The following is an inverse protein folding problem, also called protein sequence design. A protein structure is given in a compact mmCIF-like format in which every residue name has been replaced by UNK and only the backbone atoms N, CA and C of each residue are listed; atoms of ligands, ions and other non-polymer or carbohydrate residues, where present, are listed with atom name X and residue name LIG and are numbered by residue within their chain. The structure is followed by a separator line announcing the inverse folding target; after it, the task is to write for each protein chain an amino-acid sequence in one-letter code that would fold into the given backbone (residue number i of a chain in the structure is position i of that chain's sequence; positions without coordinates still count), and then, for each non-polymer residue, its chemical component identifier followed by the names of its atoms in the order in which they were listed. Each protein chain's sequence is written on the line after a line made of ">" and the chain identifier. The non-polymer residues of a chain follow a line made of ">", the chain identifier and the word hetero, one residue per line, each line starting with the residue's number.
data_IF_077512860197
#
_entry.id   IF_077512860197
#
_cell.length_a   1.000
_cell.length_b   1.000
_cell.length_c   1.000
_cell.angle_alpha   90.00
_cell.angle_beta   90.00
_cell.angle_gamma   90.00
#
_symmetry.space_group_name_H-M   'P 1'
#
loop_
_entity.id
_entity.type
_entity.pdbx_description
1 polymer ?
#
# COMPACT_ATOMS: atom_id res chain seq x y z
N UNK A 1 16.98 -26.83 15.36
CA UNK A 1 17.18 -26.74 16.76
C UNK A 1 15.81 -26.49 17.58
N UNK A 2 15.17 -27.20 18.42
CA UNK A 2 13.68 -27.17 19.26
C UNK A 2 14.05 -25.67 19.72
N UNK A 3 13.17 -24.64 19.28
CA UNK A 3 13.07 -23.05 19.75
C UNK A 3 12.29 -23.58 21.07
N UNK A 4 12.68 -24.01 22.14
CA UNK A 4 11.57 -23.48 23.53
C UNK A 4 11.04 -22.00 23.27
N UNK A 5 10.26 -21.52 22.81
CA UNK A 5 9.77 -20.57 22.67
C UNK A 5 9.13 -20.21 24.70
N UNK A 6 10.01 -19.39 25.04
CA UNK A 6 10.29 -18.70 26.16
C UNK A 6 8.53 -18.28 26.02
N UNK A 7 7.60 -18.86 27.09
CA UNK A 7 6.32 -18.36 27.31
C UNK A 7 6.60 -16.60 28.21
N UNK A 8 5.59 -15.78 27.44
CA UNK A 8 5.67 -14.33 28.21
C UNK A 8 4.68 -14.64 29.19
N UNK A 9 4.72 -15.02 30.42
CA UNK A 9 3.78 -15.01 31.72
C UNK A 9 3.81 -13.35 32.05
N UNK A 10 2.35 -13.18 31.90
CA UNK A 10 1.70 -11.72 32.61
C UNK A 10 1.34 -12.20 34.19
N UNK A 11 2.30 -11.85 34.77
CA UNK A 11 1.76 -11.96 36.50
C UNK A 11 -0.18 -10.96 36.56
N UNK A 12 -1.11 -11.39 37.26
CA UNK A 12 -2.39 -10.56 37.64
C UNK A 12 -1.57 -9.29 38.34
N UNK A 13 -0.91 -9.62 39.24
CA UNK A 13 -0.02 -8.25 40.27
C UNK A 13 0.77 -7.55 39.33
N UNK A 14 0.70 -7.66 37.87
CA UNK A 14 2.31 -7.15 37.57
C UNK A 14 2.19 -5.03 37.84
N UNK A 15 3.12 -4.60 37.72
CA UNK A 15 3.12 -3.26 37.97
C UNK A 15 3.06 -2.65 36.69
N UNK A 16 2.84 -1.58 36.61
CA UNK A 16 2.73 -1.00 35.11
C UNK A 16 4.25 -1.12 34.30
N UNK A 17 5.25 -0.91 34.97
CA UNK A 17 6.63 -0.93 34.32
C UNK A 17 6.90 -2.59 33.66
N UNK A 18 6.51 -3.30 34.46
CA UNK A 18 6.20 -4.75 34.44
C UNK A 18 6.16 -5.49 32.85
N UNK A 19 4.96 -4.84 32.93
CA UNK A 19 3.67 -4.84 32.01
C UNK A 19 4.08 -4.03 30.92
N UNK A 20 4.98 -2.92 30.49
CA UNK A 20 5.93 -1.96 29.36
C UNK A 20 6.45 -2.33 29.26
N UNK A 21 7.48 -3.81 30.17
CA UNK A 21 9.01 -4.55 29.65
C UNK A 21 8.33 -5.99 28.70
N UNK A 22 6.49 -6.73 29.28
CA UNK A 22 6.34 -7.40 28.81
C UNK A 22 5.65 -7.04 27.82
N UNK A 23 5.14 -6.31 27.19
CA UNK A 23 4.59 -5.57 25.26
C UNK A 23 5.78 -5.05 24.84
N UNK A 24 6.80 -4.92 25.04
CA UNK A 24 8.01 -4.83 24.74
C UNK A 24 8.62 -5.86 23.57
N UNK A 25 8.22 -7.08 24.95
CA UNK A 25 8.80 -8.40 24.41
C UNK A 25 7.90 -9.48 23.33
N UNK A 26 6.71 -9.13 23.97
CA UNK A 26 5.68 -9.59 22.93
C UNK A 26 5.14 -8.83 21.40
N UNK A 27 5.64 -7.02 21.45
CA UNK A 27 5.97 -6.76 20.47
C UNK A 27 6.91 -6.78 19.49
N UNK A 28 8.38 -7.33 20.21
CA UNK A 28 9.02 -7.91 19.31
C UNK A 28 8.54 -9.01 18.57
N UNK A 29 8.12 -10.11 18.63
CA UNK A 29 7.91 -11.09 18.39
C UNK A 29 6.57 -11.08 17.18
N UNK A 30 6.14 -10.03 17.51
CA UNK A 30 4.65 -9.62 16.43
C UNK A 30 4.98 -8.66 15.54
N UNK A 31 5.96 -7.97 15.72
CA UNK A 31 6.54 -7.62 14.62
C UNK A 31 7.23 -8.45 13.48
N UNK A 32 8.16 -9.57 14.25
CA UNK A 32 8.76 -10.62 13.50
C UNK A 32 7.28 -11.45 12.86
N UNK A 33 6.54 -11.02 13.34
CA UNK A 33 5.29 -12.23 12.44
C UNK A 33 4.70 -11.66 11.72
N UNK A 34 4.82 -10.15 11.34
CA UNK A 34 4.42 -9.45 10.19
C UNK A 34 5.32 -8.92 9.63
N UNK A 35 6.36 -9.28 9.61
CA UNK A 35 7.86 -9.10 8.49
C UNK A 35 6.45 -9.16 6.94
N UNK A 36 7.30 -8.45 6.31
CA UNK A 36 7.02 -7.96 4.91
C UNK A 36 8.54 -8.68 4.16
N UNK A 37 8.23 -8.92 2.68
CA UNK A 37 9.37 -9.08 2.38
C UNK A 37 10.27 -8.33 2.12
N UNK A 38 10.25 -6.91 2.39
CA UNK A 38 11.17 -5.83 2.14
C UNK A 38 11.72 -5.65 3.31
N UNK A 39 11.13 -5.87 4.31
CA UNK A 39 11.76 -5.62 6.15
C UNK A 39 12.20 -6.94 6.16
N UNK A 40 12.08 -8.40 5.75
CA UNK A 40 13.14 -9.07 5.98
C UNK A 40 14.54 -9.08 5.10
N UNK A 41 14.12 -8.63 3.89
CA UNK A 41 15.38 -7.83 3.43
C UNK A 41 16.28 -7.10 3.31
N UNK A 42 15.77 -6.10 4.24
CA UNK A 42 16.55 -5.39 5.16
C UNK A 42 16.62 -5.65 6.40
N UNK A 43 16.01 -5.99 6.96
CA UNK A 43 15.81 -6.26 8.56
C UNK A 43 17.56 -6.66 9.17
N UNK A 44 17.92 -7.29 8.11
CA UNK A 44 19.12 -8.32 8.37
C UNK A 44 18.97 -9.66 9.87
N UNK A 45 20.08 -10.18 9.96
CA UNK A 45 20.14 -11.15 11.10
C UNK A 45 20.03 -11.12 12.46
N UNK A 46 20.22 -10.00 13.21
CA UNK A 46 19.56 -10.07 14.40
C UNK A 46 18.39 -9.60 14.80
N UNK A 47 17.33 -10.31 14.94
CA UNK A 47 16.34 -10.43 15.17
C UNK A 47 15.98 -9.78 16.53
N UNK A 48 17.24 -9.59 17.51
CA UNK A 48 17.05 -8.51 18.79
C UNK A 48 17.00 -7.23 18.33
N UNK A 49 17.77 -6.83 17.30
CA UNK A 49 17.77 -5.42 16.65
C UNK A 49 17.10 -4.84 15.36
N UNK A 50 16.05 -5.60 14.94
CA UNK A 50 15.03 -5.25 14.19
C UNK A 50 14.21 -3.97 14.33
N UNK A 51 14.25 -3.33 15.38
CA UNK A 51 13.38 -2.06 15.92
C UNK A 51 13.93 -0.98 15.08
N UNK A 52 15.59 -0.92 14.16
CA UNK A 52 15.64 0.18 13.38
C UNK A 52 14.50 -0.13 11.84
N UNK A 53 14.48 -1.36 11.40
CA UNK A 53 14.03 -1.61 10.11
C UNK A 53 12.81 -1.42 9.83
N UNK A 54 11.91 -1.94 10.67
CA UNK A 54 10.31 -1.68 10.91
C UNK A 54 9.66 -0.86 10.29
N UNK A 55 8.84 -0.89 9.38
CA UNK A 55 7.58 0.52 8.54
C UNK A 55 6.75 0.81 10.11
N UNK A 56 6.52 1.88 9.47
CA UNK A 56 5.21 2.11 10.60
C UNK A 56 4.19 0.99 10.64
N UNK A 57 3.81 0.88 9.13
CA UNK A 57 3.00 -0.21 9.05
C UNK A 57 3.03 -1.59 9.61
N UNK A 58 4.21 -1.75 10.13
CA UNK A 58 4.89 -3.39 10.69
C UNK A 58 4.25 -2.72 11.92
N UNK A 59 5.06 -1.76 12.77
CA UNK A 59 4.52 -1.09 14.08
C UNK A 59 2.98 -1.45 14.35
N UNK A 60 2.59 -0.39 13.44
CA UNK A 60 0.81 -1.03 13.19
C UNK A 60 0.08 -1.95 13.02
N UNK A 61 0.91 -3.22 12.44
CA UNK A 61 0.19 -4.59 12.42
C UNK A 61 0.72 -5.32 13.67
N UNK A 62 1.98 -5.38 14.18
CA UNK A 62 2.50 -5.97 15.24
C UNK A 62 1.39 -5.43 16.72
N UNK A 63 1.10 -4.27 16.91
CA UNK A 63 -0.05 -3.72 17.99
C UNK A 63 -1.27 -4.11 18.19
N UNK A 64 -1.53 -4.02 16.54
CA UNK A 64 -3.02 -4.67 16.41
C UNK A 64 -3.50 -6.04 16.26
N UNK A 65 -2.01 -6.68 16.28
CA UNK A 65 -2.15 -8.36 16.67
C UNK A 65 -1.85 -8.05 17.86
N UNK A 66 -1.54 -7.59 18.46
CA UNK A 66 -1.59 -7.73 20.31
C UNK A 66 -2.62 -7.63 20.49
N UNK A 67 -3.51 -6.30 20.22
CA UNK A 67 -5.01 -6.10 20.07
C UNK A 67 -6.01 -6.72 20.16
N UNK A 68 -5.60 -8.14 18.94
CA UNK A 68 -6.55 -8.95 18.78
C UNK A 68 -6.22 -10.22 19.52
N UNK A 69 -5.57 -10.49 19.81
CA UNK A 69 -5.05 -11.38 21.03
C UNK A 69 -5.19 -11.40 22.52
N UNK A 70 -4.94 -9.82 22.76
CA UNK A 70 -6.04 -9.66 24.21
C UNK A 70 -7.47 -9.65 24.04
N UNK A 71 -8.11 -9.22 23.09
CA UNK A 71 -9.59 -9.26 23.24
C UNK A 71 -9.97 -10.76 23.13
N UNK A 72 -9.22 -11.85 22.49
CA UNK A 72 -9.55 -13.26 22.12
C UNK A 72 -9.69 -13.95 23.73
N UNK A 73 -8.49 -13.54 24.47
CA UNK A 73 -8.21 -13.71 25.70
C UNK A 73 -9.13 -13.54 27.04
N UNK A 74 -9.74 -12.27 26.97
CA UNK A 74 -10.79 -11.67 27.07
C UNK A 74 -12.22 -12.46 27.07
N UNK A 75 -12.12 -12.85 26.16
CA UNK A 75 -13.47 -13.57 25.65
C UNK A 75 -13.25 -15.10 26.06
N UNK A 76 -12.01 -15.61 26.22
CA UNK A 76 -12.05 -17.17 26.52
C UNK A 76 -11.85 -17.39 28.36
N UNK A 77 -11.61 -16.20 28.64
CA UNK A 77 -11.11 -16.02 30.14
C UNK A 77 -12.06 -14.64 31.24
N UNK A 78 -11.85 -15.06 32.34
CA UNK A 78 -12.38 -13.46 32.94
C UNK A 78 -11.66 -12.04 32.77
N UNK A 79 -11.20 -11.22 32.18
CA UNK A 79 -10.83 -10.23 31.99
C UNK A 79 -10.01 -9.65 33.40
N UNK A 80 -8.86 -9.95 33.20
CA UNK A 80 -7.91 -9.40 34.34
C UNK A 80 -8.09 -8.19 34.45
N UNK A 81 -7.46 -7.52 35.40
CA UNK A 81 -7.03 -6.16 35.70
C UNK A 81 -5.62 -5.64 34.87
N UNK A 82 -4.65 -7.21 34.65
CA UNK A 82 -3.34 -7.14 34.20
C UNK A 82 -3.92 -7.11 32.40
N UNK A 83 -4.81 -7.52 32.23
CA UNK A 83 -5.20 -8.10 30.41
C UNK A 83 -5.74 -6.19 29.81
N UNK A 84 -7.16 -5.90 30.69
CA UNK A 84 -7.02 -4.50 30.35
C UNK A 84 -5.85 -3.32 30.73
N UNK A 85 -4.82 -3.46 31.70
CA UNK A 85 -3.96 -2.55 31.51
C UNK A 85 -2.58 -2.58 30.07
N UNK A 86 -2.24 -3.51 30.02
CA UNK A 86 -1.93 -4.09 28.53
C UNK A 86 -2.57 -3.69 27.52
N UNK A 87 -3.99 -3.51 27.40
CA UNK A 87 -4.59 -3.10 26.29
C UNK A 87 -4.49 -1.31 26.26
N UNK A 88 -4.64 -1.05 27.33
CA UNK A 88 -3.91 0.26 27.67
C UNK A 88 -2.61 0.76 27.34
N UNK A 89 -2.34 -0.13 27.45
CA UNK A 89 -0.60 0.56 27.10
C UNK A 89 0.05 0.17 25.42
N UNK A 90 -0.87 -0.95 25.08
CA UNK A 90 -0.72 -0.68 23.71
C UNK A 90 -1.69 -0.14 22.75
N UNK A 91 -2.50 0.37 23.01
CA UNK A 91 -3.13 1.80 22.74
C UNK A 91 -2.58 2.99 22.68
N UNK A 92 -2.03 3.24 24.11
CA UNK A 92 -1.26 4.44 24.21
C UNK A 92 0.23 4.25 23.01
N UNK A 93 0.73 3.03 22.85
CA UNK A 93 1.96 3.07 21.65
C UNK A 93 1.15 3.19 20.47
N UNK A 94 -0.05 3.03 20.24
CA UNK A 94 -0.70 3.45 18.82
C UNK A 94 -0.52 5.00 18.67
N UNK A 95 -1.17 5.18 19.61
CA UNK A 95 -1.19 6.70 19.74
C UNK A 95 0.21 7.23 19.40
N UNK A 96 1.22 7.05 20.38
CA UNK A 96 2.31 7.54 20.00
C UNK A 96 3.03 7.52 18.71
N UNK A 97 2.67 6.37 18.07
CA UNK A 97 3.28 5.92 16.91
C UNK A 97 2.48 7.03 15.73
N UNK A 98 1.08 7.14 15.86
CA UNK A 98 0.36 7.97 15.30
C UNK A 98 0.83 10.03 14.97
N UNK A 99 1.17 10.07 16.50
CA UNK A 99 1.66 11.41 16.58
C UNK A 99 3.34 11.52 16.55
N UNK A 100 3.83 10.41 15.96
CA UNK A 100 5.35 10.51 15.57
C UNK A 100 5.45 10.78 13.65
N UNK A 101 4.42 9.72 13.58
CA UNK A 101 3.87 10.01 11.83
C UNK A 101 2.93 11.16 11.24
N UNK A 102 2.57 12.05 11.98
CA UNK A 102 1.40 12.69 11.95
C UNK A 102 1.83 13.60 10.61
N UNK A 103 0.51 13.39 9.49
CA UNK A 103 0.58 14.19 8.54
C UNK A 103 0.05 15.84 8.74
N UNK A 104 0.73 16.77 8.77
CA UNK A 104 -0.23 17.85 8.95
C UNK A 104 -0.74 18.34 7.91
N UNK A 105 -2.16 18.44 7.45
CA UNK A 105 -2.82 18.95 6.10
C UNK A 105 -3.80 20.17 6.90
N UNK A 106 -3.77 21.14 6.26
CA UNK A 106 -4.84 22.54 6.41
C UNK A 106 -6.09 22.04 5.71
N UNK A 107 -7.25 21.99 6.62
CA UNK A 107 -8.44 21.70 6.08
C UNK A 107 -8.76 22.90 5.42
N UNK A 108 -9.03 22.99 4.30
CA UNK A 108 -8.90 24.72 3.72
C UNK A 108 -10.90 24.59 3.73
N UNK A 109 -11.54 25.13 4.53
CA UNK A 109 -12.67 25.10 5.00
C UNK A 109 -13.17 25.79 4.19
N UNK A 110 -13.88 25.47 3.15
CA UNK A 110 -15.12 26.02 2.26
C UNK A 110 -16.17 25.00 2.09
N UNK A 111 -16.68 24.46 3.03
CA UNK A 111 -18.11 23.70 2.13
C UNK A 111 -17.35 22.48 1.36
N UNK A 112 -18.16 20.79 1.42
CA UNK A 112 -17.67 20.02 1.04
C UNK A 112 -18.20 20.65 -0.47
N UNK A 113 -18.19 20.34 -1.95
CA UNK A 113 -18.82 20.64 -2.80
C UNK A 113 -19.82 20.54 -2.77
N UNK A 114 -21.64 20.86 -3.38
CA UNK A 114 -22.81 20.74 -3.54
C UNK A 114 -22.35 19.34 -3.97
N UNK A 115 -21.67 18.75 -4.81
CA UNK A 115 -21.86 17.47 -5.22
C UNK A 115 -21.34 16.61 -3.92
N UNK A 116 -20.34 16.52 -3.69
CA UNK A 116 -20.11 15.52 -2.23
C UNK A 116 -20.80 15.74 -1.70
N UNK A 117 -21.85 16.29 -0.92
CA UNK A 117 -22.64 16.85 -0.07
C UNK A 117 -24.01 15.93 -0.93
N UNK A 118 -24.39 16.31 -1.99
CA UNK A 118 -25.36 15.10 -2.67
C UNK A 118 -25.10 13.93 -2.73
N UNK A 119 -23.98 13.09 -3.07
CA UNK A 119 -23.40 11.61 -2.98
C UNK A 119 -23.57 11.57 -1.56
N UNK A 120 -22.46 12.22 -0.36
CA UNK A 120 -22.88 11.43 0.98
C UNK A 120 -24.33 11.46 1.28
N UNK A 121 -25.28 12.20 1.36
CA UNK A 121 -26.89 12.13 1.35
C UNK A 121 -27.52 10.80 0.29
N UNK A 122 -27.44 11.13 -1.08
CA UNK A 122 -27.63 9.70 -1.95
C UNK A 122 -26.65 8.25 -1.27
N UNK A 123 -26.08 7.97 -0.72
CA UNK A 123 -25.04 6.97 0.42
C UNK A 123 -25.70 6.73 1.82
N UNK A 124 -26.14 7.59 1.90
CA UNK A 124 -27.12 7.86 3.28
C UNK A 124 -28.24 6.98 2.97
N UNK A 125 -29.23 7.59 1.97
CA UNK A 125 -30.05 6.86 1.37
C UNK A 125 -30.54 5.18 0.92
N UNK A 126 -28.83 5.36 0.84
CA UNK A 126 -28.66 3.50 -0.01
C UNK A 126 -28.53 2.69 1.20
N UNK A 127 -28.45 3.59 2.48
CA UNK A 127 -27.88 2.56 3.77
C UNK A 127 -26.50 2.77 4.23
N UNK A 128 -25.79 3.55 3.35
CA UNK A 128 -24.10 3.78 4.13
C UNK A 128 -24.65 4.30 5.20
N UNK A 129 -23.62 3.86 6.36
CA UNK A 129 -23.34 4.63 7.59
C UNK A 129 -21.71 5.29 7.98
N UNK A 130 -21.98 6.26 8.04
CA UNK A 130 -20.53 7.12 8.11
C UNK A 130 -20.56 8.04 9.31
N UNK A 131 -19.57 7.67 10.02
CA UNK A 131 -18.78 8.76 10.91
C UNK A 131 -17.71 9.94 10.33
N UNK A 132 -17.76 9.69 8.80
CA UNK A 132 -16.66 11.04 8.37
C UNK A 132 -17.97 11.29 7.49
N UNK A 133 -17.07 12.32 6.54
CA UNK A 133 -17.92 13.65 5.61
C UNK A 133 -16.95 14.05 5.10
N UNK A 134 -17.02 14.15 3.59
CA UNK A 134 -16.32 14.60 2.65
C UNK A 134 -15.64 15.97 2.92
N UNK A 135 -14.61 16.30 2.87
CA UNK A 135 -14.18 17.88 2.80
C UNK A 135 -12.73 17.71 1.79
N UNK A 136 -12.36 19.09 1.61
CA UNK A 136 -11.26 19.32 0.63
C UNK A 136 -10.15 19.58 1.93
N UNK A 137 -8.82 19.07 1.40
CA UNK A 137 -7.46 19.08 1.74
C UNK A 137 -6.63 19.76 0.82
N UNK A 138 -5.74 20.94 1.37
CA UNK A 138 -4.63 21.27 0.69
C UNK A 138 -3.71 20.59 0.11
N UNK A 139 -3.09 20.42 -1.32
CA UNK A 139 -2.04 19.70 -1.50
C UNK A 139 -2.61 17.84 -1.87
N UNK A 140 -3.91 17.39 -1.34
CA UNK A 140 -4.80 16.19 -1.14
C UNK A 140 -5.57 15.82 -1.78
N UNK A 141 -6.42 17.33 -2.53
CA UNK A 141 -7.68 17.33 -2.91
C UNK A 141 -8.34 16.75 -1.42
N UNK A 142 -9.82 15.85 -2.21
CA UNK A 142 -10.95 15.31 -1.54
C UNK A 142 -10.32 14.59 -0.62
N UNK A 143 -10.55 14.53 0.48
CA UNK A 143 -10.35 13.43 1.80
C UNK A 143 -11.92 13.37 2.27
N UNK A 144 -11.46 12.08 3.65
CA UNK A 144 -12.55 12.00 4.81
C UNK A 144 -12.57 13.11 5.91
N UNK A 145 -13.11 13.39 6.58
CA UNK A 145 -12.72 13.92 7.85
C UNK A 145 -13.77 13.33 8.83
N UNK A 146 -13.28 13.37 10.25
CA UNK A 146 -14.11 12.52 11.50
C UNK A 146 -14.99 13.57 11.68
N UNK A 147 -16.78 13.07 12.09
CA UNK A 147 -17.34 13.74 12.59
C UNK A 147 -17.46 14.05 14.16
N UNK A 148 -16.58 13.40 14.31
CA UNK A 148 -16.57 13.27 16.04
C UNK A 148 -15.36 12.20 16.35
N UNK A 149 -15.12 12.44 17.67
CA UNK A 149 -13.41 11.39 17.94
C UNK A 149 -14.14 10.12 17.80
N UNK A 150 -13.56 9.31 17.30
CA UNK A 150 -13.11 7.98 17.09
C UNK A 150 -12.24 6.86 17.60
N UNK A 151 -12.37 5.62 18.06
CA UNK A 151 -11.72 5.12 18.85
C UNK A 151 -11.31 3.96 18.49
N UNK A 152 -10.07 3.07 18.42
CA UNK A 152 -10.07 2.18 17.87
C UNK A 152 -10.67 1.01 18.07
N UNK A 153 -10.98 0.59 16.54
CA UNK A 153 -12.35 -0.76 17.01
C UNK A 153 -13.56 -0.21 16.51
N UNK A 154 -13.43 1.41 16.17
CA UNK A 154 -14.57 2.42 16.12
C UNK A 154 -15.16 1.65 14.25
N UNK A 155 -16.47 1.93 13.65
CA UNK A 155 -16.46 1.61 12.17
C UNK A 155 -16.42 2.71 11.43
N UNK A 156 -15.71 3.61 11.04
CA UNK A 156 -15.99 5.01 10.24
C UNK A 156 -16.49 4.91 9.10
N UNK A 157 -16.90 3.46 8.32
CA UNK A 157 -17.33 3.50 7.49
C UNK A 157 -18.59 1.88 7.47
N UNK A 158 -19.66 1.96 6.73
CA UNK A 158 -20.38 0.99 7.11
C UNK A 158 -20.82 0.78 5.65
N UNK A 159 -20.72 0.07 4.36
CA UNK A 159 -20.83 0.48 2.82
C UNK A 159 -21.71 -1.11 2.12
N UNK A 160 -22.83 -1.05 2.10
CA UNK A 160 -24.24 -2.02 1.88
C UNK A 160 -23.53 -2.21 -0.18
N UNK A 161 -23.25 -3.46 -0.09
CA UNK A 161 -22.97 -4.12 -1.22
C UNK A 161 -23.72 -3.38 -2.09
N UNK A 162 -24.75 -3.20 -1.90
CA UNK A 162 -25.71 -2.77 -2.97
C UNK A 162 -25.34 -1.36 -3.98
N UNK A 163 -24.50 -0.53 -3.25
CA UNK A 163 -23.63 0.68 -3.62
C UNK A 163 -22.22 0.36 -3.98
N UNK A 164 -21.86 -0.93 -4.10
CA UNK A 164 -20.30 -0.96 -4.33
C UNK A 164 -20.18 -1.56 -5.99
N UNK A 165 -19.43 -0.86 -6.84
CA UNK A 165 -19.19 -0.85 -8.03
C UNK A 165 -18.83 -2.61 -8.32
N UNK A 166 -18.63 -3.05 -9.09
CA UNK A 166 -18.13 -4.38 -8.89
C UNK A 166 -18.73 -5.47 -10.73
N UNK A 167 -17.68 -6.31 -11.14
CA UNK A 167 -18.11 -7.20 -12.06
C UNK A 167 -19.43 -8.05 -12.17
N UNK A 168 -20.06 -7.99 -11.03
CA UNK A 168 -21.58 -8.30 -10.84
C UNK A 168 -22.42 -7.43 -11.56
N UNK A 169 -22.37 -6.26 -11.73
CA UNK A 169 -22.91 -5.08 -12.57
C UNK A 169 -22.94 -5.13 -13.57
N UNK A 170 -21.89 -5.56 -14.79
CA UNK A 170 -21.88 -5.40 -16.10
C UNK A 170 -22.47 -6.60 -16.69
N UNK A 171 -22.99 -7.60 -15.79
CA UNK A 171 -23.59 -8.79 -16.29
C UNK A 171 -25.08 -8.47 -16.47
N UNK A 172 -25.28 -7.16 -15.95
CA UNK A 172 -26.78 -6.57 -16.25
C UNK A 172 -26.93 -6.18 -17.61
N UNK A 173 -25.75 -5.81 -18.09
CA UNK A 173 -25.98 -4.60 -19.65
C UNK A 173 -25.95 -5.67 -21.01
N UNK A 174 -26.05 -4.16 -21.90
CA UNK A 174 -25.73 -5.50 -23.10
C UNK A 174 -24.44 -5.95 -23.87
N UNK A 175 -23.31 -4.99 -23.05
CA UNK A 175 -22.24 -4.33 -23.63
C UNK A 175 -21.84 -6.22 -23.06
N UNK A 176 -22.15 -7.41 -21.91
CA UNK A 176 -21.40 -8.31 -21.29
C UNK A 176 -21.55 -9.08 -21.96
N UNK A 177 -22.52 -9.62 -22.84
CA UNK A 177 -22.95 -10.63 -24.15
C UNK A 177 -21.90 -10.38 -25.23
N UNK A 178 -21.02 -9.45 -25.37
CA UNK A 178 -20.31 -9.15 -26.44
C UNK A 178 -18.76 -9.07 -25.95
N UNK A 179 -18.94 -8.89 -24.63
CA UNK A 179 -17.10 -8.61 -24.35
C UNK A 179 -17.04 -9.98 -23.33
N UNK A 180 -17.71 -11.10 -23.39
CA UNK A 180 -17.50 -12.04 -23.20
C UNK A 180 -17.39 -13.14 -23.87
N UNK A 181 -17.15 -12.83 -25.47
CA UNK A 181 -16.55 -13.73 -26.49
C UNK A 181 -15.49 -13.30 -26.53
N UNK A 182 -15.04 -12.31 -26.11
CA UNK A 182 -13.78 -11.79 -26.64
C UNK A 182 -12.66 -12.32 -25.76
N UNK A 183 -11.67 -12.60 -26.89
CA UNK A 183 -10.73 -13.60 -26.23
C UNK A 183 -9.93 -12.87 -25.25
N UNK A 184 -9.50 -13.17 -23.72
CA UNK A 184 -8.55 -12.31 -22.80
C UNK A 184 -8.91 -11.34 -21.95
N UNK A 185 -10.30 -11.53 -22.57
CA UNK A 185 -10.98 -9.94 -21.50
C UNK A 185 -11.12 -10.23 -20.07
N UNK A 186 -11.04 -9.28 -19.39
CA UNK A 186 -10.73 -9.55 -17.78
C UNK A 186 -11.99 -8.77 -17.59
N UNK A 187 -12.58 -8.88 -15.85
CA UNK A 187 -13.54 -8.59 -15.53
C UNK A 187 -12.99 -6.81 -15.29
N UNK A 188 -11.84 -6.90 -14.85
CA UNK A 188 -10.91 -5.01 -14.78
C UNK A 188 -11.88 -4.20 -16.09
N UNK A 189 -11.37 -5.13 -17.08
CA UNK A 189 -11.32 -4.46 -18.43
C UNK A 189 -12.60 -3.90 -18.88
N UNK A 190 -13.63 -5.26 -18.38
CA UNK A 190 -15.14 -4.78 -18.63
C UNK A 190 -15.85 -4.06 -17.77
N UNK A 191 -15.41 -3.75 -16.81
CA UNK A 191 -15.62 -2.60 -15.38
C UNK A 191 -15.15 -0.99 -16.03
N UNK A 192 -14.31 -1.20 -16.55
CA UNK A 192 -13.65 -0.16 -17.38
C UNK A 192 -14.31 0.39 -18.28
N UNK A 193 -14.65 -0.74 -19.33
CA UNK A 193 -15.45 -0.12 -20.35
C UNK A 193 -16.67 0.69 -20.17
N UNK A 194 -17.66 -0.21 -19.17
CA UNK A 194 -18.71 0.12 -18.65
C UNK A 194 -18.40 1.38 -17.64
N UNK A 195 -18.07 1.90 -17.11
CA UNK A 195 -17.66 3.06 -16.75
C UNK A 195 -17.20 4.23 -17.84
N UNK A 196 -16.57 4.16 -18.79
CA UNK A 196 -16.74 4.98 -20.22
C UNK A 196 -18.13 5.33 -20.65
N UNK A 197 -18.81 4.11 -20.57
CA UNK A 197 -20.58 4.50 -20.90
C UNK A 197 -21.35 4.84 -19.72
N UNK A 198 -21.13 4.66 -18.77
CA UNK A 198 -22.14 4.92 -17.24
C UNK A 198 -21.91 6.51 -16.87
N UNK A 199 -20.27 7.04 -17.32
CA UNK A 199 -20.01 8.15 -17.02
C UNK A 199 -20.95 9.17 -17.39
N UNK A 200 -21.54 8.97 -18.53
CA UNK A 200 -22.67 9.71 -20.02
C UNK A 200 -23.78 9.22 -19.88
N UNK A 201 -24.12 8.48 -18.72
CA UNK A 201 -25.79 7.77 -18.44
C UNK A 201 -26.26 8.59 -17.83
N UNK A 202 -27.27 9.70 -17.76
CA UNK A 202 -28.07 10.71 -17.22
C UNK A 202 -29.21 9.87 -16.43
N UNK A 203 -29.24 8.50 -16.55
CA UNK A 203 -30.52 7.97 -15.59
C UNK A 203 -29.78 6.98 -14.90
N UNK A 204 -28.05 7.08 -14.72
CA UNK A 204 -27.27 6.08 -13.86
C UNK A 204 -27.23 6.35 -12.65
N UNK A 205 -27.50 4.58 -11.81
CA UNK A 205 -27.65 5.03 -10.05
C UNK A 205 -26.43 5.44 -9.55
N UNK A 206 -25.03 5.86 -10.30
CA UNK A 206 -24.10 6.29 -9.87
C UNK A 206 -23.49 7.39 -10.66
N UNK A 207 -24.94 8.19 -10.93
CA UNK A 207 -24.33 9.38 -11.74
C UNK A 207 -23.77 10.28 -10.54
N UNK A 208 -24.39 10.66 -9.37
CA UNK A 208 -23.95 11.41 -8.46
C UNK A 208 -22.53 10.76 -8.04
N UNK A 209 -21.85 9.74 -7.94
CA UNK A 209 -20.10 9.25 -8.33
C UNK A 209 -19.82 9.87 -9.09
N UNK A 210 -20.24 9.44 -10.82
CA UNK A 210 -19.57 9.80 -11.27
C UNK A 210 -19.19 12.02 -11.60
N UNK A 211 -20.65 12.32 -11.28
CA UNK A 211 -20.58 13.81 -11.34
C UNK A 211 -18.96 14.38 -9.99
N UNK A 212 -19.06 13.17 -9.23
CA UNK A 212 -17.71 13.98 -8.26
C UNK A 212 -16.79 13.41 -8.33
N UNK A 213 -16.76 12.72 -10.11
CA UNK A 213 -15.23 12.37 -10.02
C UNK A 213 -14.20 12.94 -10.84
N UNK A 214 -12.70 13.49 -10.77
CA UNK A 214 -12.09 14.07 -11.73
C UNK A 214 -12.29 14.03 -12.87
N UNK A 215 -12.68 15.44 -13.38
CA UNK A 215 -12.35 15.57 -15.12
C UNK A 215 -11.02 14.90 -15.84
N UNK A 216 -9.89 15.03 -15.00
CA UNK A 216 -8.76 14.88 -15.48
C UNK A 216 -7.87 14.55 -14.10
N UNK A 217 -7.10 13.08 -14.66
CA UNK A 217 -6.35 13.02 -13.14
C UNK A 217 -4.56 13.08 -13.13
N UNK A 218 -4.60 13.59 -12.30
CA UNK A 218 -2.65 13.71 -12.00
C UNK A 218 -1.67 12.39 -11.71
N UNK A 219 -1.88 11.66 -12.39
CA UNK A 219 -1.43 10.16 -12.51
C UNK A 219 -0.42 10.48 -13.31
N UNK A 220 1.14 9.50 -13.17
CA UNK A 220 1.90 9.57 -14.01
C UNK A 220 1.89 9.11 -15.61
N UNK A 221 0.72 8.90 -16.09
CA UNK A 221 0.00 8.12 -16.80
C UNK A 221 -0.25 9.47 -17.59
N UNK A 222 -0.92 10.55 -17.06
CA UNK A 222 -1.35 12.02 -17.86
C UNK A 222 -0.14 12.74 -17.69
N UNK A 223 1.05 12.96 -17.17
CA UNK A 223 1.96 13.84 -17.26
C UNK A 223 2.58 14.08 -18.49
N UNK A 224 2.74 15.17 -18.82
CA UNK A 224 2.49 16.26 -19.43
C UNK A 224 4.24 16.80 -19.65
N UNK A 225 5.16 16.91 -21.08
CA UNK A 225 6.48 17.51 -21.12
C UNK A 225 7.26 17.60 -20.00
N UNK A 226 6.81 18.71 -18.99
CA UNK A 226 7.62 19.35 -18.19
C UNK A 226 8.07 18.01 -17.48
N UNK A 227 6.95 17.39 -16.67
CA UNK A 227 6.79 16.53 -15.90
C UNK A 227 7.62 15.69 -16.32
N UNK A 228 7.36 15.15 -17.65
CA UNK A 228 8.50 13.97 -18.19
C UNK A 228 10.01 14.34 -18.75
N UNK A 229 10.36 15.77 -18.50
CA UNK A 229 11.32 16.09 -18.63
C UNK A 229 12.08 16.35 -17.40
N UNK A 230 11.24 16.54 -16.14
CA UNK A 230 11.74 16.52 -14.81
C UNK A 230 12.15 14.86 -14.46
N UNK A 231 11.84 14.01 -14.91
CA UNK A 231 12.29 12.39 -14.59
C UNK A 231 13.20 11.98 -15.29
N UNK A 232 13.58 12.63 -16.48
CA UNK A 232 14.84 12.06 -17.52
C UNK A 232 16.08 11.63 -16.23
N UNK A 233 16.68 10.76 -16.99
CA UNK A 233 17.54 9.96 -16.25
C UNK A 233 17.25 8.68 -14.97
N UNK A 234 15.82 8.80 -14.44
CA UNK A 234 15.16 8.24 -13.26
C UNK A 234 14.55 6.48 -14.15
N UNK A 235 14.59 5.64 -12.98
CA UNK A 235 14.05 4.37 -13.84
C UNK A 235 12.49 4.70 -13.39
N UNK A 236 11.59 5.76 -13.10
CA UNK A 236 10.68 6.49 -12.82
C UNK A 236 10.04 6.12 -14.16
N UNK A 237 10.85 7.47 -15.31
CA UNK A 237 10.68 7.51 -16.55
C UNK A 237 10.29 6.40 -17.46
N UNK A 238 10.79 5.47 -17.28
CA UNK A 238 11.12 4.16 -18.29
C UNK A 238 9.86 3.24 -17.69
N UNK A 239 9.37 3.66 -16.27
CA UNK A 239 8.21 2.63 -15.88
C UNK A 239 7.08 3.15 -16.25
N UNK A 240 6.67 4.32 -16.19
CA UNK A 240 5.60 5.45 -17.14
C UNK A 240 5.52 4.99 -18.31
N UNK A 241 6.90 5.28 -19.12
CA UNK A 241 6.69 5.09 -20.34
C UNK A 241 6.19 3.59 -21.02
N UNK A 242 6.72 2.23 -20.60
CA UNK A 242 6.09 1.22 -20.59
C UNK A 242 4.57 1.10 -20.39
N UNK A 243 4.25 1.71 -18.71
CA UNK A 243 2.60 1.37 -18.68
C UNK A 243 1.65 2.29 -19.31
N UNK A 244 1.91 3.60 -20.19
CA UNK A 244 1.69 4.36 -21.18
C UNK A 244 1.27 3.34 -22.50
N UNK A 245 2.89 2.36 -22.75
CA UNK A 245 2.56 1.87 -24.23
C UNK A 245 1.77 0.30 -23.98
N UNK A 246 1.48 0.15 -22.80
CA UNK A 246 0.96 -1.19 -22.45
C UNK A 246 -0.70 -0.47 -23.05
N UNK A 247 -0.63 0.44 -21.67
CA UNK A 247 -2.52 0.86 -21.89
C UNK A 247 -2.67 1.30 -23.64
N UNK A 248 -1.77 1.70 -24.34
CA UNK A 248 -2.34 2.11 -25.47
C UNK A 248 -2.26 0.46 -26.61
N UNK A 249 -1.89 -0.27 -26.36
CA UNK A 249 -1.61 -1.40 -26.90
C UNK A 249 -2.52 -1.95 -26.62
N UNK A 250 -3.76 -2.46 -25.36
CA UNK A 250 -4.52 -2.73 -24.78
C UNK A 250 -5.40 -1.88 -25.58
N UNK A 251 -5.95 -0.39 -25.92
CA UNK A 251 -6.76 0.43 -26.45
C UNK A 251 -6.78 -0.51 -27.88
N UNK A 252 -5.49 -0.21 -28.74
CA UNK A 252 -5.81 -0.29 -30.36
C UNK A 252 -6.02 -2.19 -30.30
N UNK A 253 -5.97 -2.81 -29.63
CA UNK A 253 -6.71 -4.28 -29.91
C UNK A 253 -7.68 -4.63 -29.52
N UNK A 254 -8.69 -3.40 -28.37
CA UNK A 254 -9.98 -3.68 -28.46
C UNK A 254 -10.43 -2.22 -29.59
N UNK A 255 -10.06 -1.42 -29.64
CA UNK A 255 -10.64 -0.53 -31.09
C UNK A 255 -9.57 -0.15 -31.97
N UNK A 256 -10.09 -0.22 -33.14
CA UNK A 256 -11.60 0.14 -33.71
C UNK A 256 -12.59 -0.97 -33.37
N UNK A 257 -12.46 -2.32 -33.00
CA UNK A 257 -13.32 -3.02 -33.49
C UNK A 257 -14.71 -3.33 -32.72
N UNK A 258 -14.59 -3.36 -31.40
CA UNK A 258 -16.17 -3.17 -30.59
C UNK A 258 -16.79 -1.89 -31.18
N UNK A 259 -15.92 -1.01 -31.95
CA UNK A 259 -16.72 -0.04 -32.25
C UNK A 259 -17.68 -0.04 -33.88
N UNK A 260 -16.88 -0.60 -34.05
CA UNK A 260 -17.00 -0.75 -35.59
C UNK A 260 -18.14 -2.14 -36.04
N UNK A 261 -17.62 -3.24 -35.00
CA UNK A 261 -18.77 -4.54 -34.83
C UNK A 261 -19.79 -4.05 -34.33
N UNK A 262 -20.29 -3.29 -33.31
CA UNK A 262 -21.22 -3.08 -32.26
C UNK A 262 -21.32 -1.39 -31.89
N UNK A 263 -21.86 -0.56 -32.79
CA UNK A 263 -22.16 0.56 -32.83
C UNK A 263 -23.06 1.23 -31.61
N UNK A 264 -24.09 0.33 -31.59
CA UNK A 264 -25.25 0.79 -31.08
C UNK A 264 -24.79 0.67 -29.45
N UNK A 265 -23.60 -0.31 -28.72
CA UNK A 265 -22.93 -0.62 -27.60
C UNK A 265 -21.56 0.30 -27.38
N UNK A 266 -20.76 0.19 -28.50
CA UNK A 266 -20.04 1.06 -28.10
C UNK A 266 -19.50 2.23 -29.29
N UNK A 267 -20.51 3.16 -29.20
CA UNK A 267 -20.58 4.58 -30.31
C UNK A 267 -19.11 4.94 -29.47
N UNK A 268 -18.29 4.96 -31.12
CA UNK A 268 -16.84 5.77 -31.36
C UNK A 268 -16.67 6.85 -30.46
N UNK A 269 -17.72 7.83 -30.08
CA UNK A 269 -17.54 9.29 -29.34
C UNK A 269 -17.64 8.94 -27.90
N UNK A 270 -17.68 7.98 -27.42
CA UNK A 270 -17.76 7.40 -26.03
C UNK A 270 -16.64 6.89 -25.44
N UNK A 271 -15.64 6.16 -26.74
CA UNK A 271 -14.99 4.84 -26.66
C UNK A 271 -13.13 5.64 -27.63
N UNK A 272 -13.55 7.09 -27.14
CA UNK A 272 -12.32 7.15 -27.49
C UNK A 272 -10.57 6.81 -26.41
N UNK A 273 -9.53 7.42 -26.94
CA UNK A 273 -8.23 6.97 -26.15
C UNK A 273 -8.35 7.83 -24.82
N UNK A 274 -8.95 9.28 -24.97
CA UNK A 274 -8.81 10.14 -23.72
C UNK A 274 -9.99 9.19 -22.42
N UNK A 275 -10.95 8.77 -22.90
CA UNK A 275 -11.84 8.74 -22.07
C UNK A 275 -11.61 7.17 -21.70
N UNK A 276 -10.93 6.42 -22.52
CA UNK A 276 -10.05 4.64 -21.70
C UNK A 276 -9.08 5.09 -20.90
N UNK A 277 -8.31 5.68 -21.38
CA UNK A 277 -6.81 6.43 -20.33
C UNK A 277 -7.77 6.88 -18.81
N UNK A 278 -8.77 8.05 -19.14
CA UNK A 278 -9.63 8.55 -17.82
C UNK A 278 -10.25 7.22 -17.13
N UNK A 279 -10.84 6.18 -17.76
CA UNK A 279 -11.40 4.90 -17.10
C UNK A 279 -10.25 3.96 -16.15
N UNK A 280 -9.36 3.71 -17.22
CA UNK A 280 -7.56 2.98 -16.35
C UNK A 280 -7.57 4.01 -15.37
N UNK A 281 -7.45 5.59 -15.09
CA UNK A 281 -6.89 6.38 -14.06
C UNK A 281 -7.90 6.12 -12.76
N UNK A 282 -9.17 6.22 -13.30
CA UNK A 282 -10.09 5.96 -12.39
C UNK A 282 -10.02 5.23 -11.52
N UNK A 283 -9.71 3.86 -12.09
CA UNK A 283 -9.70 2.36 -11.75
C UNK A 283 -8.44 1.88 -10.72
N UNK A 284 -7.65 2.12 -11.52
CA UNK A 284 -6.40 2.92 -10.62
C UNK A 284 -5.97 3.17 -9.59
N UNK A 285 -6.35 4.21 -9.45
CA UNK A 285 -6.28 5.23 -8.40
C UNK A 285 -7.48 5.40 -7.04
N UNK A 286 -8.49 4.50 -7.36
CA UNK A 286 -9.84 4.17 -6.96
C UNK A 286 -10.25 3.33 -6.07
N UNK A 287 -9.71 2.04 -6.84
CA UNK A 287 -10.45 0.91 -7.27
C UNK A 287 -9.52 0.11 -5.53
N UNK A 288 -10.80 -1.18 -4.82
CA UNK A 288 -10.34 -1.58 -4.03
C UNK A 288 -10.18 -3.03 -4.06
N UNK A 289 -9.55 -4.36 -3.36
CA UNK A 289 -9.92 -5.24 -3.49
C UNK A 289 -10.53 -5.82 -2.67
N UNK A 290 -11.68 -6.47 -2.93
CA UNK A 290 -12.67 -6.56 -2.04
C UNK A 290 -13.02 -8.40 -1.99
N UNK A 291 -12.71 -8.97 -0.72
CA UNK A 291 -13.27 -10.50 -0.77
C UNK A 291 -14.90 -10.77 -0.50
N UNK A 292 -15.26 -11.55 -1.40
CA UNK A 292 -16.59 -12.10 -1.23
C UNK A 292 -16.65 -13.01 -0.24
N UNK A 293 -18.22 -13.23 0.23
CA UNK A 293 -18.55 -14.45 0.72
C UNK A 293 -18.45 -15.79 -0.21
N UNK A 294 -18.08 -15.45 -1.57
CA UNK A 294 -18.03 -16.96 -2.12
C UNK A 294 -16.74 -17.08 -2.18
N UNK A 295 -15.55 -16.44 -1.63
CA UNK A 295 -14.09 -16.76 -1.43
C UNK A 295 -13.47 -15.51 -2.41
N UNK A 296 -14.09 -15.09 -3.75
CA UNK A 296 -13.30 -14.33 -4.45
C UNK A 296 -13.10 -13.09 -4.27
N UNK A 297 -11.44 -12.58 -4.78
CA UNK A 297 -11.01 -11.60 -4.39
C UNK A 297 -11.68 -11.25 -5.83
N UNK A 298 -12.18 -9.61 -5.75
CA UNK A 298 -12.53 -9.30 -6.61
C UNK A 298 -12.39 -7.46 -6.55
N UNK A 299 -12.35 -6.06 -7.87
CA UNK A 299 -11.61 -5.09 -8.27
C UNK A 299 -12.81 -4.82 -8.00
N UNK A 300 -13.12 -3.78 -7.12
CA UNK A 300 -14.44 -2.74 -6.70
C UNK A 300 -14.37 -1.46 -6.84
N UNK A 301 -15.04 -0.44 -7.20
CA UNK A 301 -15.29 1.02 -6.85
C UNK A 301 -16.42 1.31 -5.37
N UNK A 302 -15.77 1.74 -4.46
CA UNK A 302 -16.94 2.07 -3.64
C UNK A 302 -17.34 3.35 -3.44
N UNK A 303 -18.03 4.03 -3.86
CA UNK A 303 -18.13 5.67 -4.31
C UNK A 303 -18.12 6.58 -3.15
N UNK A 304 -18.11 5.91 -1.76
CA UNK A 304 -18.43 6.84 -0.72
C UNK A 304 -16.58 6.66 0.21
N UNK A 305 -16.43 5.18 0.19
CA UNK A 305 -14.75 4.76 0.28
C UNK A 305 -14.01 5.35 -0.17
N UNK A 306 -13.50 5.43 -1.43
CA UNK A 306 -12.93 6.34 -2.11
C UNK A 306 -12.32 7.61 -1.85
N UNK A 307 -12.69 8.05 -1.37
CA UNK A 307 -12.55 9.61 -0.76
C UNK A 307 -11.53 9.72 0.45
N UNK A 308 -11.11 8.14 1.03
CA UNK A 308 -10.24 8.30 2.03
C UNK A 308 -8.85 8.08 1.11
N UNK A 309 -8.09 9.06 1.79
CA UNK A 309 -6.58 9.33 1.34
C UNK A 309 -5.70 8.69 2.08
N UNK A 310 -4.57 7.96 1.17
CA UNK A 310 -3.30 7.42 1.88
C UNK A 310 -2.72 8.22 2.93
N UNK A 311 -2.26 7.47 3.73
CA UNK A 311 -0.90 7.67 4.70
C UNK A 311 -0.28 6.68 5.20
N UNK A 312 0.93 7.02 5.37
CA UNK A 312 2.34 6.01 5.84
C UNK A 312 1.77 5.19 7.18
N UNK A 313 1.15 5.94 7.98
CA UNK A 313 0.55 5.57 9.29
C UNK A 313 -1.23 5.85 9.05
N UNK A 314 -2.00 5.14 8.41
CA UNK A 314 -3.10 5.32 8.36
C UNK A 314 -4.35 5.03 9.56
N UNK A 315 -5.47 5.26 9.48
CA UNK A 315 -6.36 4.86 10.17
C UNK A 315 -7.25 3.69 10.12
N UNK A 316 -6.98 3.02 8.97
CA UNK A 316 -7.59 2.13 8.58
C UNK A 316 -6.85 1.15 7.97
N UNK A 317 -6.27 -0.18 8.50
CA UNK A 317 -5.71 -1.08 7.85
C UNK A 317 -6.24 -2.75 7.43
N UNK A 318 -6.80 -2.66 8.36
CA UNK A 318 -7.97 -3.98 8.43
C UNK A 318 -9.47 -3.57 7.55
N UNK A 319 -9.13 -3.69 6.15
CA UNK A 319 -10.59 -3.46 5.47
C UNK A 319 -10.39 -4.47 4.26
N UNK A 320 -11.42 -4.53 3.72
CA UNK A 320 -11.86 -5.21 2.07
C UNK A 320 -12.34 -6.79 2.38
N UNK A 321 -12.93 -6.70 3.08
CA UNK A 321 -13.66 -8.31 3.06
C UNK A 321 -15.18 -8.00 3.89
N UNK A 322 -16.12 -8.67 3.01
CA UNK A 322 -17.67 -8.53 3.28
C UNK A 322 -18.20 -9.31 4.75
N UNK A 323 -18.66 -8.30 4.98
CA UNK A 323 -19.82 -8.84 6.55
C UNK A 323 -20.92 -9.58 6.10
N UNK A 324 -21.02 -11.49 6.24
CA UNK A 324 -21.47 -12.11 4.92
C UNK A 324 -23.15 -11.97 6.26
N UNK A 325 -23.04 -11.37 7.42
CA UNK A 325 -24.22 -11.20 7.95
C UNK A 325 -25.41 -10.01 8.34
N UNK A 326 -24.18 -8.60 7.41
CA UNK A 326 -25.02 -7.47 7.05
C UNK A 326 -24.60 -7.59 6.32
N UNK A 327 -23.94 -8.43 4.89
CA UNK A 327 -24.08 -8.14 3.03
C UNK A 327 -23.27 -6.65 3.41
N UNK A 328 -22.69 -6.31 4.14
CA UNK A 328 -21.70 -4.95 3.91
C UNK A 328 -20.31 -4.84 4.11
N UNK A 329 -19.51 -3.93 3.45
CA UNK A 329 -18.01 -3.82 3.93
C UNK A 329 -18.10 -3.01 4.56
N UNK A 330 -16.85 -3.55 6.03
CA UNK A 330 -16.90 -2.26 7.24
C UNK A 330 -15.48 -1.84 6.96
N UNK A 331 -14.99 -0.59 7.42
CA UNK A 331 -13.91 -0.02 7.78
C UNK A 331 -13.91 0.53 9.56
N UNK A 332 -13.30 -0.50 9.96
CA UNK A 332 -12.46 -0.46 11.25
C UNK A 332 -11.56 0.29 11.57
N UNK A 333 -11.20 0.74 12.78
CA UNK A 333 -10.49 2.03 13.07
C UNK A 333 -9.21 0.89 13.92
N UNK A 334 -7.90 0.96 12.80
CA UNK A 334 -6.54 0.31 13.30
C UNK A 334 -6.01 1.19 14.65
N UNK A 335 -6.55 2.82 14.14
CA UNK A 335 -5.69 3.90 15.00
C UNK A 335 -6.82 5.09 15.17
N UNK A 336 -7.15 5.42 16.00
CA UNK A 336 -7.78 6.63 16.64
C UNK A 336 -7.93 7.54 15.87
N UNK A 337 -8.82 8.38 15.51
CA UNK A 337 -9.21 9.21 14.58
C UNK A 337 -9.50 10.56 15.36
N UNK A 338 -9.31 11.83 15.41
CA UNK A 338 -9.84 13.13 16.38
C UNK A 338 -10.59 13.74 15.68
N UNK A 339 -12.02 14.20 16.35
CA UNK A 339 -12.81 15.14 15.14
C UNK A 339 -12.29 15.89 14.59
N UNK A 340 -12.92 16.54 13.66
CA UNK A 340 -12.09 17.46 12.60
C UNK A 340 -10.34 17.28 12.12
N UNK A 341 -10.05 15.88 12.48
CA UNK A 341 -9.11 15.00 11.62
C UNK A 341 -9.30 14.23 10.35
N UNK A 342 -8.58 14.67 9.94
CA UNK A 342 -8.90 13.91 8.26
C UNK A 342 -8.34 12.17 8.80
N UNK A 343 -9.17 11.60 8.37
CA UNK A 343 -9.42 9.89 8.28
C UNK A 343 -8.56 9.26 7.01
N UNK A 344 -7.73 8.41 7.47
CA UNK A 344 -6.60 7.70 6.61
C UNK A 344 -7.29 6.16 6.36
N UNK A 345 -6.64 5.93 5.21
CA UNK A 345 -6.65 4.29 4.55
C UNK A 345 -5.30 4.00 4.12
N UNK A 346 -4.86 3.02 4.45
CA UNK A 346 -3.87 1.91 3.82
C UNK A 346 -4.24 1.83 2.55
N UNK A 347 -3.55 2.46 1.34
CA UNK A 347 -3.76 1.62 0.08
C UNK A 347 -3.21 0.35 -0.26
N UNK A 348 -1.88 0.57 0.51
CA UNK A 348 -1.03 -1.14 0.01
C UNK A 348 0.23 -0.73 0.22
N UNK A 349 1.49 -1.52 0.19
CA UNK A 349 2.75 -1.39 0.52
C UNK A 349 3.27 -0.60 -1.01
N UNK A 350 3.00 -0.21 -1.27
CA UNK A 350 3.78 0.74 -2.77
C UNK A 350 4.58 1.70 -2.39
N UNK A 351 5.59 1.76 -3.82
CA UNK A 351 6.79 2.87 -3.72
C UNK A 351 5.55 3.84 -4.27
N UNK A 352 6.82 5.01 -4.10
CA UNK A 352 6.65 6.47 -4.34
C UNK A 352 6.47 6.28 -6.05
N UNK A 353 7.27 5.71 -6.31
CA UNK A 353 6.85 5.44 -7.77
C UNK A 353 5.59 4.54 -8.29
N UNK A 354 5.18 3.91 -7.53
CA UNK A 354 3.60 3.54 -8.13
C UNK A 354 2.76 4.16 -7.59
N UNK A 355 3.14 4.68 -6.79
CA UNK A 355 2.01 5.75 -5.99
C UNK A 355 2.21 7.17 -6.82
N UNK A 356 3.49 7.28 -7.66
CA UNK A 356 3.18 8.57 -8.26
C UNK A 356 2.60 8.06 -9.73
N UNK A 357 2.78 6.93 -9.87
CA UNK A 357 2.17 6.66 -11.49
C UNK A 357 0.93 5.96 -11.74
N UNK A 358 0.30 5.33 -10.81
CA UNK A 358 -1.24 5.22 -10.71
C UNK A 358 -1.93 6.14 -9.61
N UNK A 359 -2.03 6.62 -9.14
CA UNK A 359 -2.35 7.40 -8.05
C UNK A 359 -2.29 8.81 -7.96
N UNK A 360 -1.15 9.38 -8.88
CA UNK A 360 -1.22 10.81 -8.59
C UNK A 360 -0.28 11.52 -7.61
N UNK A 361 0.59 10.86 -6.74
CA UNK A 361 0.68 11.65 -5.50
C UNK A 361 2.04 10.94 -4.86
N UNK A 362 2.97 11.54 -4.12
CA UNK A 362 4.24 11.01 -3.37
C UNK A 362 3.79 11.40 -1.51
N UNK A 363 4.13 10.32 -0.58
CA UNK A 363 3.68 10.41 0.71
C UNK A 363 4.79 11.53 1.23
N UNK A 364 4.15 12.21 1.90
CA UNK A 364 4.82 13.51 2.69
C UNK A 364 5.97 13.12 3.72
N UNK A 365 5.94 11.79 4.18
CA UNK A 365 7.06 11.29 5.16
C UNK A 365 7.58 10.31 3.89
N UNK A 366 9.07 9.79 4.52
CA UNK A 366 9.71 8.55 3.80
C UNK A 366 9.21 7.43 4.08
N UNK A 367 9.09 6.98 2.68
CA UNK A 367 8.59 5.92 2.01
C UNK A 367 9.19 4.42 1.94
N UNK A 368 9.27 3.93 3.14
CA UNK A 368 10.07 2.73 3.61
C UNK A 368 9.39 1.26 2.50
N UNK A 369 8.46 1.62 1.31
CA UNK A 369 8.49 0.67 0.29
C UNK A 369 9.81 0.86 -1.00
N UNK A 370 10.27 2.45 -0.74
CA UNK A 370 11.59 3.09 -1.64
C UNK A 370 12.25 1.83 -1.98
N UNK A 371 12.81 1.47 -2.91
CA UNK A 371 13.58 0.26 -3.18
C UNK A 371 14.37 0.71 -4.73
N UNK A 372 15.73 0.87 -4.58
CA UNK A 372 16.21 0.76 -6.53
C UNK A 372 16.55 -0.95 -6.24
N UNK A 373 15.88 -1.30 -7.13
CA UNK A 373 16.30 -2.49 -7.80
C UNK A 373 17.75 -2.40 -8.32
N UNK A 374 18.49 -3.67 -8.12
CA UNK A 374 19.86 -3.78 -8.32
C UNK A 374 20.26 -5.48 -9.32
N UNK A 375 20.11 -5.50 -11.16
CA UNK A 375 20.46 -6.38 -11.46
C UNK A 375 22.24 -6.92 -11.40
N UNK A 376 21.87 -8.08 -10.61
CA UNK A 376 23.40 -8.72 -10.53
C UNK A 376 23.73 -10.16 -11.56
N UNK A 377 24.57 -10.04 -12.40
CA UNK A 377 24.46 -11.33 -13.09
C UNK A 377 25.72 -11.74 -12.21
N UNK A 378 25.09 -13.18 -11.68
CA UNK A 378 25.82 -14.05 -11.13
C UNK A 378 26.16 -14.91 -11.88
N UNK A 379 27.07 -15.43 -11.85
CA UNK A 379 27.54 -16.83 -12.91
C UNK A 379 27.50 -18.08 -12.22
N UNK A 380 26.13 -18.59 -12.70
CA UNK A 380 25.66 -19.74 -11.93
C UNK A 380 26.39 -21.15 -11.77
N UNK A 381 27.09 -21.17 -10.85
CA UNK A 381 28.14 -22.33 -10.51
C UNK A 381 27.43 -23.70 -9.85
N UNK A 382 27.11 -24.62 -10.82
CA UNK A 382 26.86 -25.94 -11.12
C UNK A 382 27.05 -27.03 -9.56
N UNK A 383 28.49 -26.43 -9.00
CA UNK A 383 28.82 -27.55 -8.49
C UNK A 383 29.03 -26.97 -6.76
N UNK A 384 27.88 -26.18 -6.47
CA UNK A 384 28.38 -26.26 -5.15
C UNK A 384 26.96 -27.33 -4.51
N UNK A 385 27.25 -28.10 -4.23
CA UNK A 385 26.59 -29.67 -3.55
C UNK A 385 26.09 -29.01 -1.87
N UNK A 386 26.98 -28.07 -1.22
CA UNK A 386 27.19 -28.02 0.53
C UNK A 386 26.77 -26.54 0.40
N UNK A 387 26.29 -25.44 1.25
CA UNK A 387 26.33 -24.04 1.40
C UNK A 387 24.90 -24.02 2.24
N UNK A 388 24.76 -23.54 3.41
CA UNK A 388 23.66 -23.38 4.63
C UNK A 388 22.75 -22.91 4.18
N UNK A 389 21.90 -22.81 5.30
CA UNK A 389 20.24 -22.54 4.26
C UNK A 389 19.96 -20.58 4.33
N UNK A 390 21.15 -19.63 4.40
CA UNK A 390 21.36 -17.98 4.29
C UNK A 390 20.89 -18.38 2.76
N UNK A 391 19.70 -17.41 2.46
CA UNK A 391 18.89 -16.85 1.90
C UNK A 391 19.01 -16.56 0.20
N UNK A 392 18.59 -17.80 -0.57
CA UNK A 392 18.38 -17.63 -2.03
C UNK A 392 17.60 -16.66 -2.54
N UNK A 393 18.34 -15.34 -2.69
CA UNK A 393 17.39 -13.98 -2.73
C UNK A 393 18.33 -14.14 -4.26
N UNK A 394 17.31 -14.07 -5.50
CA UNK A 394 18.08 -13.98 -7.07
C UNK A 394 17.86 -12.49 -7.60
N UNK A 395 16.89 -11.70 -6.73
CA UNK A 395 16.83 -10.49 -7.06
C UNK A 395 16.85 -9.38 -5.37
N UNK A 396 18.14 -8.58 -5.74
CA UNK A 396 18.65 -7.54 -4.90
C UNK A 396 18.35 -6.01 -5.21
N UNK A 397 18.21 -5.27 -4.14
CA UNK A 397 18.05 -4.27 -3.96
C UNK A 397 18.42 -3.39 -2.81
N UNK A 398 18.64 -1.47 -3.00
CA UNK A 398 19.07 -1.22 -2.16
C UNK A 398 18.05 0.18 -1.76
N UNK A 399 18.14 0.80 -0.88
CA UNK A 399 17.62 1.77 -0.26
C UNK A 399 18.12 3.19 0.40
N UNK A 400 17.81 3.81 0.76
CA UNK A 400 18.64 5.05 1.87
C UNK A 400 19.10 4.83 2.45
N UNK A 401 20.66 4.53 2.67
CA UNK A 401 21.42 4.15 3.55
C UNK A 401 20.93 4.70 4.92
N UNK A 402 20.68 5.54 4.61
CA UNK A 402 19.82 6.36 6.34
C UNK A 402 18.97 5.51 7.29
N UNK A 403 18.49 5.19 6.46
CA UNK A 403 17.22 4.04 7.31
C UNK A 403 18.28 3.10 8.00
N UNK A 404 19.49 2.39 7.44
CA UNK A 404 20.28 1.71 8.07
C UNK A 404 20.95 2.35 9.62
N UNK A 405 20.89 1.39 10.43
CA UNK A 405 21.75 1.48 11.55
C UNK A 405 23.08 1.39 11.48
N UNK A 406 23.22 0.20 10.93
CA UNK A 406 24.72 -0.12 11.42
C UNK A 406 25.66 0.12 9.90
N UNK A 407 26.48 1.11 10.01
CA UNK A 407 27.21 1.83 9.30
C UNK A 407 28.99 1.41 9.24
N UNK A 408 28.56 0.47 10.38
CA UNK A 408 30.46 -0.54 10.08
C UNK A 408 30.45 -1.17 9.48
N UNK A 409 32.05 -1.52 9.58
CA UNK A 409 32.80 -2.20 8.27
C UNK A 409 31.99 -3.91 8.11
N UNK A 410 31.62 -4.12 6.99
CA UNK A 410 31.23 -5.06 6.31
C UNK A 410 30.05 -5.03 6.61
N UNK A 411 29.15 -3.67 6.37
CA UNK A 411 27.46 -3.72 6.71
C UNK A 411 27.60 -2.12 5.69
N UNK A 412 27.83 -0.77 6.01
CA UNK A 412 27.86 0.08 5.06
C UNK A 412 26.25 0.85 5.07
N UNK A 413 25.55 0.31 5.95
CA UNK A 413 23.94 0.82 5.58
C UNK A 413 23.47 -0.11 4.64
N UNK A 414 23.85 -1.30 4.38
CA UNK A 414 23.86 -1.88 3.13
C UNK A 414 22.93 -3.41 3.73
N UNK A 415 21.31 -3.87 2.52
CA UNK A 415 21.44 -5.05 3.20
C UNK A 415 22.47 -6.13 3.04
N UNK A 416 22.78 -6.91 4.14
CA UNK A 416 23.10 -8.13 4.02
C UNK A 416 22.70 -9.04 3.29
N UNK A 417 22.10 -9.03 2.68
CA UNK A 417 21.71 -10.39 1.65
C UNK A 417 22.17 -9.66 0.05
N UNK A 418 22.45 -8.83 0.10
CA UNK A 418 23.49 -8.08 -1.24
C UNK A 418 25.02 -8.05 -1.03
N UNK A 419 24.89 -7.90 0.21
CA UNK A 419 26.77 -7.85 0.63
C UNK A 419 27.34 -9.24 0.63
N UNK A 420 26.28 -10.38 0.88
CA UNK A 420 26.60 -11.86 1.27
C UNK A 420 26.57 -12.05 -0.61
N UNK A 421 25.86 -11.66 -1.52
CA UNK A 421 25.73 -11.94 -2.92
C UNK A 421 27.01 -11.60 -3.31
N UNK A 422 27.26 -10.20 -3.10
CA UNK A 422 28.64 -9.53 -3.65
C UNK A 422 29.77 -9.89 -3.15
N UNK A 423 29.66 -10.82 -1.90
CA UNK A 423 31.00 -11.73 -1.78
C UNK A 423 31.07 -12.69 -2.22
N UNK A 424 30.00 -13.84 -1.89
CA UNK A 424 30.54 -14.61 -2.78
C UNK A 424 30.52 -14.40 -4.47
N UNK A 425 29.88 -13.94 -4.87
CA UNK A 425 30.44 -14.04 -6.68
C UNK A 425 32.07 -14.00 -6.25
N UNK A 426 32.90 -12.60 -5.46
CA UNK A 426 34.27 -12.57 -5.40
C UNK A 426 34.85 -13.68 -4.59
N UNK A 427 34.19 -14.29 -3.51
CA UNK A 427 35.00 -15.32 -2.09
C UNK A 427 34.00 -15.89 -2.29
N UNK A 428 33.15 -17.23 -2.95
CA UNK A 428 32.50 -18.48 -2.51
C UNK A 428 32.50 -19.72 -1.69
N UNK A 429 33.72 -19.74 -1.20
CA UNK A 429 33.78 -19.80 0.12
C UNK A 429 34.36 -19.19 1.41
N UNK A 430 33.85 -17.95 1.39
CA UNK A 430 33.55 -17.02 2.37
C UNK A 430 33.05 -17.06 3.67
N UNK A 431 33.45 -18.19 4.69
CA UNK A 431 32.37 -18.08 5.88
C UNK A 431 32.25 -17.31 6.74
N UNK A 432 33.05 -16.43 6.88
CA UNK A 432 33.32 -15.25 8.50
C UNK A 432 33.84 -14.53 8.09
N UNK A 433 33.36 -13.23 8.41
CA UNK A 433 33.62 -11.36 8.29
C UNK A 433 34.63 -11.26 9.47
N UNK A 434 35.91 -11.71 9.21
CA UNK A 434 37.03 -11.03 10.31
C UNK A 434 37.86 -10.25 9.68
N UNK A 435 38.44 -9.28 9.84
CA UNK A 435 39.69 -8.60 9.81
C UNK A 435 40.69 -8.83 9.41
N UNK A 436 40.86 -9.54 8.24
CA UNK A 436 41.91 -10.15 7.56
C UNK A 436 42.25 -8.68 6.32
N UNK A 437 43.97 -8.96 5.92
CA UNK A 437 44.03 -8.25 5.19
C UNK A 437 43.30 -8.75 3.48
N UNK A 438 42.93 -9.92 3.23
CA UNK A 438 42.57 -10.60 2.45
C UNK A 438 40.76 -10.02 1.95
N UNK A 439 40.31 -10.77 3.40
CA UNK A 439 38.68 -10.31 3.39
C UNK A 439 38.50 -8.21 3.21
N UNK A 440 39.51 -7.73 3.49
CA UNK A 440 39.54 -6.05 3.69
C UNK A 440 39.74 -5.68 1.62
N UNK A 441 40.64 -6.66 1.29
CA UNK A 441 40.68 -6.27 -0.61
C UNK A 441 39.76 -6.75 -1.10
N UNK A 442 38.77 -7.55 -0.99
CA UNK A 442 37.48 -7.38 -1.17
C UNK A 442 36.31 -7.10 -0.72
N UNK A 443 36.52 -6.55 0.22
CA UNK A 443 35.42 -5.39 0.46
C UNK A 443 35.60 -3.95 -0.14
N UNK A 444 36.89 -3.70 -0.34
CA UNK A 444 37.75 -2.63 -0.99
C UNK A 444 36.85 -2.70 -2.39
N UNK A 445 36.79 -3.77 -3.27
CA UNK A 445 36.71 -4.03 -4.59
C UNK A 445 34.87 -3.88 -4.76
N UNK A 446 34.40 -4.29 -3.77
CA UNK A 446 32.82 -4.36 -3.81
C UNK A 446 32.85 -2.70 -3.60
N UNK A 447 33.27 -2.08 -3.17
CA UNK A 447 32.72 -0.71 -2.41
C UNK A 447 33.39 0.13 -3.30
N UNK A 448 33.96 -0.12 -4.45
CA UNK A 448 34.42 0.43 -5.87
C UNK A 448 33.59 0.30 -6.91
N UNK A 449 33.39 -1.20 -6.67
CA UNK A 449 32.09 -1.19 -7.43
C UNK A 449 30.78 -0.35 -7.69
N UNK A 450 30.47 -0.61 -6.19
CA UNK A 450 29.22 0.23 -5.57
C UNK A 450 29.49 1.58 -6.03
N UNK A 451 30.61 2.49 -5.52
CA UNK A 451 30.81 3.56 -5.91
C UNK A 451 30.77 3.78 -7.66
N UNK A 452 31.06 3.20 -8.55
CA UNK A 452 30.96 3.49 -9.62
C UNK A 452 29.78 3.74 -10.44
N UNK A 453 28.70 2.37 -9.58
CA UNK A 453 27.38 2.46 -10.02
C UNK A 453 26.59 3.37 -10.01
N UNK A 454 26.73 4.01 -8.52
CA UNK A 454 25.86 5.09 -8.01
C UNK A 454 26.47 6.77 -8.41
N UNK A 455 28.13 6.90 -8.20
CA UNK A 455 28.57 8.20 -9.03
C UNK A 455 28.32 8.32 -10.59
N UNK A 456 28.09 7.45 -11.42
CA UNK A 456 27.31 7.61 -12.83
C UNK A 456 26.09 9.01 -13.20
N UNK A 457 25.35 8.77 -11.83
CA UNK A 457 24.52 10.01 -11.19
C UNK A 457 24.55 11.16 -10.66
N UNK A 458 25.92 11.49 -10.13
CA UNK A 458 26.07 12.26 -9.79
C UNK A 458 26.44 13.66 -10.77
N UNK A 459 26.80 13.36 -12.21
CA UNK A 459 26.62 14.29 -12.97
C UNK A 459 25.50 15.45 -13.20
N UNK A 460 24.11 14.93 -12.58
CA UNK A 460 22.89 15.48 -12.70
C UNK A 460 22.51 16.32 -11.46
N UNK A 461 23.68 16.35 -10.25
CA UNK A 461 22.97 17.21 -9.56
C UNK A 461 23.57 18.99 -9.32
N UNK A 462 24.45 18.97 -10.34
CA UNK A 462 24.71 20.60 -11.07
C UNK A 462 23.54 21.79 -11.88
N UNK A 463 22.59 21.12 -12.03
CA UNK A 463 21.42 21.68 -12.68
C UNK A 463 20.42 22.02 -11.82
N UNK A 464 20.78 23.23 -10.98
CA UNK A 464 19.26 23.68 -10.27
C UNK A 464 19.91 25.64 -10.35
#
# INVERSE_FOLDING_TARGET
>A
MGSHAKHVSIQSSASPGELKSSLLLILQRARIINLDELELYFGGEDVTDMVGFNSPRNEMEALSSILTAIAKLEGEHCSTTALQELRVVAVNSISELGEKFKEEKKVVTQSSCEQEKGLQQWGEDQGVKSQLEISYFEGAGRGAVARQDLRIGDIALEIPLSVVISENLVHEYDMYSILEKVEGMSAETMLLLWSMKEKHNPDSKFKLYFDTLPEVFNTGLSFGMEAIMALDGTLLLEEIVQAKEHLRAQYDELFPSLCNDHPDVFPPEQYRWEQFLWACELWYSNSMKIMFSDGKLRTCLIPIAGFLNHSTCPHIMHYGKVDSTKNSIKFPLSRSCNAGEQCFLGYGSFSSSHLLTFYGFLPQLDNYYDVIPLDIDVASNEDCEHTDPTSDWTSHMVRGTWFSKNHGIFHYGLPPPLLDCMRRSRSPFLQSMTLTPENLEIELEILRDLCSMFRRYEGWTRRS
#
